data_IF_665144302803
#
_entry.id   IF_665144302803
#
_cell.length_a   1.000
_cell.length_b   1.000
_cell.length_c   1.000
_cell.angle_alpha   90.00
_cell.angle_beta   90.00
_cell.angle_gamma   90.00
#
_symmetry.space_group_name_H-M   'P 1'
#
loop_
_entity.id
_entity.type
_entity.pdbx_description
1 polymer ?
#
# COMPACT_ATOMS: atom_id res chain seq x y z
N UNK A 1 7.15 5.98 8.90
CA UNK A 1 6.31 6.51 9.14
C UNK A 1 6.74 8.02 10.06
N UNK A 2 5.44 8.72 9.80
CA UNK A 2 6.00 10.04 10.53
C UNK A 2 5.15 10.33 11.72
N UNK A 3 5.41 11.17 12.99
CA UNK A 3 4.38 11.70 14.02
C UNK A 3 3.79 12.83 13.22
N UNK A 4 4.32 14.18 12.24
CA UNK A 4 4.16 14.92 11.70
C UNK A 4 3.08 14.47 10.24
N UNK A 5 3.03 12.91 10.34
CA UNK A 5 2.54 12.45 8.69
C UNK A 5 1.27 12.74 8.72
N UNK A 6 0.32 12.26 7.62
CA UNK A 6 -0.98 12.58 7.32
C UNK A 6 -1.75 12.56 6.51
N UNK A 7 -2.68 13.49 6.26
CA UNK A 7 -4.10 14.21 5.29
C UNK A 7 -3.90 13.71 4.07
N UNK A 8 -3.60 14.25 2.56
CA UNK A 8 -3.68 13.48 1.56
C UNK A 8 -1.66 14.23 1.14
N UNK A 9 -1.41 13.44 -0.38
CA UNK A 9 0.12 13.93 -0.74
C UNK A 9 -0.62 14.81 -1.30
N UNK A 10 0.87 15.86 -1.97
CA UNK A 10 0.50 17.19 -2.57
C UNK A 10 1.40 16.75 -3.95
N UNK A 11 1.15 18.30 -4.71
CA UNK A 11 2.19 18.19 -5.82
C UNK A 11 2.21 16.99 -7.26
N UNK A 12 3.23 16.38 -7.44
CA UNK A 12 3.34 15.52 -8.24
C UNK A 12 2.88 14.11 -8.30
N UNK A 13 3.25 13.78 -7.28
CA UNK A 13 2.56 12.96 -6.13
C UNK A 13 1.20 12.43 -6.35
N UNK A 14 0.61 13.81 -5.75
CA UNK A 14 -0.92 13.67 -5.88
C UNK A 14 -1.68 13.26 -7.35
N UNK A 15 -0.69 14.15 -7.91
CA UNK A 15 -1.38 14.20 -9.17
C UNK A 15 -0.92 12.60 -9.41
N UNK A 16 -0.41 11.93 -10.15
CA UNK A 16 0.16 10.67 -10.10
C UNK A 16 -0.83 9.70 -9.89
N UNK A 17 -0.92 10.02 -8.70
CA UNK A 17 -2.57 8.86 -7.63
C UNK A 17 -3.47 9.34 -7.92
N UNK A 18 -4.13 10.17 -8.24
CA UNK A 18 -5.60 10.71 -9.57
C UNK A 18 -5.49 10.01 -11.00
N UNK A 19 -4.32 10.29 -11.55
CA UNK A 19 -4.21 9.60 -12.56
C UNK A 19 -4.31 8.27 -12.51
N UNK A 20 -3.49 7.23 -11.87
CA UNK A 20 -3.43 6.19 -11.79
C UNK A 20 -4.54 5.17 -11.18
N UNK A 21 -5.71 6.18 -10.17
CA UNK A 21 -6.84 5.16 -9.02
C UNK A 21 -7.97 6.31 -9.37
N UNK A 22 -7.71 7.12 -10.26
CA UNK A 22 -8.79 8.10 -10.42
C UNK A 22 -8.97 8.94 -9.59
N UNK A 23 -8.54 8.99 -8.09
CA UNK A 23 -8.48 9.98 -7.24
C UNK A 23 -8.02 9.42 -5.59
N UNK A 24 -7.34 10.11 -5.12
CA UNK A 24 -6.83 9.98 -3.38
C UNK A 24 -7.90 9.03 -2.92
N UNK A 25 -9.28 9.16 -3.04
CA UNK A 25 -10.02 8.49 -2.04
C UNK A 25 -10.19 6.97 -2.92
N UNK A 26 -10.08 6.60 -4.26
CA UNK A 26 -10.27 5.52 -4.67
C UNK A 26 -8.70 4.78 -4.57
N UNK A 27 -7.70 5.72 -4.53
CA UNK A 27 -6.54 4.60 -4.30
C UNK A 27 -6.51 4.35 -2.91
N UNK A 28 -6.94 4.88 -2.02
CA UNK A 28 -7.00 4.63 -0.52
C UNK A 28 -7.91 3.59 -0.06
N UNK A 29 -9.05 3.57 -0.74
CA UNK A 29 -10.31 2.40 -0.53
C UNK A 29 -9.78 0.92 -1.41
N UNK A 30 -8.82 1.30 -2.40
CA UNK A 30 -7.91 0.03 -3.07
C UNK A 30 -7.10 -0.35 -2.05
N UNK A 31 -6.15 0.26 -1.66
CA UNK A 31 -5.21 0.11 -0.75
C UNK A 31 -5.58 -0.49 0.40
N UNK A 32 -6.79 0.06 1.15
CA UNK A 32 -7.18 -0.47 2.09
C UNK A 32 -7.66 -1.65 1.92
N UNK A 33 -8.53 -2.31 0.99
CA UNK A 33 -8.96 -3.34 0.42
C UNK A 33 -7.70 -4.32 0.56
N UNK A 34 -6.48 -4.26 -0.57
CA UNK A 34 -5.61 -5.03 -0.45
C UNK A 34 -4.87 -5.15 0.76
N UNK A 35 -5.03 -4.24 2.16
CA UNK A 35 -4.26 -4.42 3.36
C UNK A 35 -4.73 -5.29 4.31
N UNK A 36 -6.33 -5.36 4.15
CA UNK A 36 -7.12 -5.70 4.99
C UNK A 36 -7.97 -7.63 4.65
N UNK A 37 -7.33 -7.44 3.56
CA UNK A 37 -7.63 -8.87 2.78
C UNK A 37 -6.81 -9.72 2.24
N UNK A 38 -5.68 -9.30 2.92
CA UNK A 38 -4.07 -10.71 3.01
C UNK A 38 -4.86 -11.60 4.27
N UNK A 39 -4.48 -12.46 3.58
CA UNK A 39 -4.72 -13.82 4.13
C UNK A 39 -3.20 -14.85 4.79
N UNK A 40 -3.35 -14.37 6.11
CA UNK A 40 -2.33 -14.66 6.66
C UNK A 40 -1.11 -13.83 6.89
N UNK A 41 0.14 -13.75 6.73
CA UNK A 41 0.88 -12.83 6.98
C UNK A 41 1.27 -12.00 5.74
N UNK A 42 1.67 -10.97 5.63
CA UNK A 42 1.64 -9.97 4.41
C UNK A 42 1.62 -8.01 4.67
N UNK A 43 1.65 -7.79 3.63
CA UNK A 43 1.57 -6.37 3.50
C UNK A 43 0.51 -5.67 2.02
N UNK A 44 0.07 -4.62 2.28
CA UNK A 44 0.10 -3.75 1.02
C UNK A 44 1.06 -2.57 0.79
N UNK A 45 1.51 -2.82 -0.44
CA UNK A 45 2.32 -1.87 -1.52
C UNK A 45 1.97 -1.15 -2.28
N UNK A 46 2.31 0.20 -2.40
CA UNK A 46 2.11 1.11 -3.51
C UNK A 46 3.62 1.03 -3.86
N UNK A 47 3.52 0.77 -5.57
CA UNK A 47 5.13 0.56 -6.06
C UNK A 47 4.96 1.11 -7.26
N UNK A 48 6.26 1.67 -8.05
CA UNK A 48 6.42 2.05 -9.20
C UNK A 48 6.95 1.14 -10.44
N UNK A 49 6.18 0.55 -11.15
CA UNK A 49 6.25 -0.12 -12.67
C UNK A 49 7.04 0.70 -13.10
N UNK A 50 8.20 0.34 -12.97
CA UNK A 50 9.37 0.51 -14.57
C UNK A 50 9.26 0.82 -15.78
N UNK A 51 8.74 -0.98 -15.82
CA UNK A 51 8.29 -0.98 -17.45
C UNK A 51 7.01 -0.04 -17.72
N UNK A 52 5.84 -0.21 -17.21
CA UNK A 52 5.00 0.53 -17.66
C UNK A 52 4.43 1.85 -16.90
N UNK A 53 5.53 2.44 -16.43
CA UNK A 53 5.94 3.84 -15.85
C UNK A 53 4.71 3.96 -15.16
N UNK A 54 4.04 2.97 -14.30
CA UNK A 54 2.44 3.42 -13.60
C UNK A 54 2.67 2.97 -12.12
N UNK A 55 2.01 3.43 -11.14
CA UNK A 55 1.59 3.24 -9.91
C UNK A 55 0.67 2.36 -9.80
N UNK A 56 0.96 1.01 -9.16
CA UNK A 56 0.41 0.21 -8.36
C UNK A 56 0.40 -0.60 -7.07
N UNK A 57 -0.81 -1.34 -6.74
CA UNK A 57 -0.93 -1.61 -5.19
C UNK A 57 -0.66 -3.63 -5.73
N UNK A 58 0.37 -3.96 -4.81
CA UNK A 58 0.54 -5.03 -4.90
C UNK A 58 0.11 -5.49 -3.04
N UNK A 59 -0.39 -6.76 -3.04
CA UNK A 59 -1.04 -7.23 -1.93
C UNK A 59 0.49 -8.78 -1.30
N UNK A 60 1.48 -7.93 -1.15
CA UNK A 60 2.50 -9.63 -0.64
C UNK A 60 2.27 -9.84 0.80
N UNK A 61 2.84 -11.56 -0.24
CA UNK A 61 2.46 -12.31 0.94
C UNK A 61 3.60 -12.80 1.76
N UNK A 62 3.84 -12.58 2.90
CA UNK A 62 4.40 -13.11 3.66
C UNK A 62 5.91 -11.95 3.77
N UNK A 63 6.71 -11.97 3.18
CA UNK A 63 7.53 -10.88 2.64
C UNK A 63 8.34 -10.42 1.19
N UNK A 64 8.26 -11.98 0.31
CA UNK A 64 8.50 -12.09 -1.14
C UNK A 64 7.74 -12.94 -1.84
N UNK A 65 6.20 -12.50 -1.80
CA UNK A 65 6.06 -13.20 -2.88
C UNK A 65 4.79 -12.09 -3.30
N UNK A 66 4.41 -12.43 -4.43
CA UNK A 66 3.10 -11.61 -4.80
C UNK A 66 3.36 -10.21 -6.04
N UNK A 67 4.21 -10.28 -5.75
CA UNK A 67 5.12 -8.98 -6.69
C UNK A 67 6.04 -9.59 -7.69
N UNK A 68 5.92 -8.14 -9.42
CA UNK A 68 6.80 -8.70 -9.56
C UNK A 68 8.44 -8.14 -9.81
N UNK A 69 9.18 -8.43 -10.06
CA UNK A 69 10.55 -7.89 -10.33
C UNK A 69 10.65 -7.06 -10.94
N UNK A 70 11.17 -5.92 -10.29
CA UNK A 70 11.95 -3.83 -10.75
C UNK A 70 10.61 -3.30 -10.25
N UNK A 71 9.79 -4.16 -9.47
CA UNK A 71 9.04 -2.86 -8.83
C UNK A 71 9.61 -2.00 -7.75
N UNK A 72 9.41 -0.56 -7.93
CA UNK A 72 10.29 0.24 -7.21
C UNK A 72 9.08 0.29 -5.56
N UNK A 73 9.54 0.28 -4.52
CA UNK A 73 8.51 0.26 -3.35
C UNK A 73 8.70 1.58 -2.87
N UNK A 74 6.91 2.46 -3.00
CA UNK A 74 6.84 3.63 -2.02
C UNK A 74 6.16 4.18 -1.16
N UNK A 75 5.30 2.91 -0.53
CA UNK A 75 4.30 3.24 0.96
C UNK A 75 4.24 1.26 0.77
N UNK A 76 4.65 0.63 2.12
CA UNK A 76 4.50 -0.06 2.69
C UNK A 76 3.52 -0.30 4.09
N UNK A 77 2.67 -1.22 4.21
CA UNK A 77 1.61 -0.86 5.41
C UNK A 77 1.43 -2.77 5.32
N UNK A 78 2.22 -2.69 6.87
CA UNK A 78 2.61 -3.89 7.55
C UNK A 78 1.05 -4.51 8.28
N UNK A 79 0.92 -5.87 7.62
CA UNK A 79 -0.55 -6.89 7.87
C UNK A 79 -0.08 -8.00 8.70
N UNK A 80 1.15 -7.79 9.25
CA UNK A 80 1.33 -8.94 10.07
C UNK A 80 0.67 -8.89 11.80
N UNK A 81 0.35 -9.86 12.33
CA UNK A 81 -0.51 -9.82 13.31
C UNK A 81 0.45 -9.01 14.43
N UNK A 82 1.78 -8.97 14.43
CA UNK A 82 2.59 -8.22 15.06
C UNK A 82 2.65 -7.16 15.33
N UNK A 83 1.95 -6.87 14.25
CA UNK A 83 2.07 -4.87 13.60
C UNK A 83 0.98 -4.31 14.24
N UNK A 84 -0.01 -4.99 14.47
CA UNK A 84 -1.15 -4.27 15.56
C UNK A 84 -2.21 -5.09 16.34
N UNK A 85 -1.54 -6.22 16.53
CA UNK A 85 -2.52 -6.97 17.91
C UNK A 85 -2.40 -6.43 19.15
N UNK A 86 -1.63 -5.53 19.78
CA UNK A 86 -1.37 -5.67 21.06
C UNK A 86 -2.40 -4.37 20.97
N UNK A 87 -2.47 -3.33 20.44
CA UNK A 87 -3.39 -2.17 20.39
C UNK A 87 -4.86 -2.50 19.99
N UNK A 88 -4.74 -3.34 18.16
CA UNK A 88 -6.36 -3.41 17.53
C UNK A 88 -6.88 -4.87 18.15
N UNK A 89 -5.98 -5.91 18.72
CA UNK A 89 -6.69 -7.26 18.65
C UNK A 89 -7.15 -8.16 17.00
N UNK A 90 -7.85 -8.43 17.12
CA UNK A 90 -8.65 -8.75 15.52
C UNK A 90 -9.46 -7.57 14.67
N UNK A 91 -9.19 -6.73 15.21
CA UNK A 91 -9.82 -5.65 14.09
C UNK A 91 -8.80 -5.06 13.49
N UNK A 92 -8.89 -5.75 12.07
CA UNK A 92 -7.95 -5.06 11.22
C UNK A 92 -8.08 -4.04 10.09
#
# INVERSE_FOLDING_TARGET
LSPNGGDKPTGELAAAIADAFGSFDKFRAQFHAAATTVQGSGWAALGWDTLGNKLLIFQVYDHQTNFPLGIVPLLLLDMWEHAFYLQYKNVK
#
